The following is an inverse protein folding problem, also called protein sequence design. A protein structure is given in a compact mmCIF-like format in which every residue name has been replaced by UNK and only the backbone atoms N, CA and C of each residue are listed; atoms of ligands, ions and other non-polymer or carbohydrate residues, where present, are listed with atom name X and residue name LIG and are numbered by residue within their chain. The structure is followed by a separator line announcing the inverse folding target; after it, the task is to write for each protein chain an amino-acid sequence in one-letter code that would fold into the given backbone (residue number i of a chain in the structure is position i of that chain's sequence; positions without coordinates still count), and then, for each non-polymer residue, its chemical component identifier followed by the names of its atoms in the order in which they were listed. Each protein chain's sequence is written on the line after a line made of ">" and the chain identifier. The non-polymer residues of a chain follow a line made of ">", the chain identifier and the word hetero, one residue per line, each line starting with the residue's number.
data_IF_406508079876
#
_entry.id   IF_406508079876
#
_cell.length_a   1.000
_cell.length_b   1.000
_cell.length_c   1.000
_cell.angle_alpha   90.00
_cell.angle_beta   90.00
_cell.angle_gamma   90.00
#
_symmetry.space_group_name_H-M   'P 1'
#
loop_
_entity.id
_entity.type
_entity.pdbx_description
1 polymer ?
#
# COMPACT_ATOMS: atom_id res chain seq x y z
N UNK A 1 17.41 15.13 -65.01
CA UNK A 1 16.84 13.97 -64.17
C UNK A 1 18.10 13.97 -62.71
N UNK A 2 18.06 13.88 -62.08
CA UNK A 2 18.62 14.00 -61.31
C UNK A 2 18.66 13.35 -59.60
N UNK A 3 18.47 12.09 -59.52
CA UNK A 3 17.76 11.53 -58.25
C UNK A 3 18.71 11.76 -57.28
N UNK A 4 19.06 12.49 -56.16
CA UNK A 4 19.53 12.52 -55.18
C UNK A 4 19.57 11.31 -53.88
N UNK A 5 19.83 10.82 -53.31
CA UNK A 5 19.65 9.47 -52.85
C UNK A 5 20.12 9.88 -50.96
N UNK A 6 19.64 10.24 -50.14
CA UNK A 6 20.01 10.94 -48.72
C UNK A 6 20.37 9.72 -48.00
N UNK A 7 21.32 9.24 -47.07
CA UNK A 7 21.68 7.83 -46.49
C UNK A 7 20.99 7.78 -45.36
N UNK A 8 20.34 6.60 -44.77
CA UNK A 8 19.56 6.74 -43.92
C UNK A 8 20.63 6.52 -42.53
N UNK A 9 20.44 7.41 -41.44
CA UNK A 9 20.88 7.72 -40.48
C UNK A 9 20.74 6.05 -39.31
N UNK A 10 22.23 5.43 -38.90
CA UNK A 10 21.57 4.27 -38.37
C UNK A 10 21.27 5.06 -36.80
N UNK A 11 20.33 4.18 -35.96
CA UNK A 11 19.02 4.67 -35.22
C UNK A 11 20.39 3.91 -33.39
N UNK A 12 20.36 5.28 -33.21
CA UNK A 12 20.99 4.71 -31.62
C UNK A 12 20.60 3.95 -30.93
N UNK A 13 21.24 3.36 -30.58
CA UNK A 13 20.99 2.05 -29.20
C UNK A 13 20.45 2.45 -28.22
N UNK A 14 19.35 2.58 -27.67
CA UNK A 14 18.52 3.20 -26.22
C UNK A 14 19.88 2.53 -25.62
N UNK A 15 19.70 3.37 -24.28
CA UNK A 15 20.69 3.17 -22.66
C UNK A 15 19.82 1.85 -22.40
N UNK A 16 20.30 0.96 -21.80
CA UNK A 16 19.95 -0.07 -21.22
C UNK A 16 19.25 0.28 -20.12
N UNK A 17 18.13 -0.69 -20.07
CA UNK A 17 16.75 -0.15 -19.21
C UNK A 17 16.81 -1.19 -18.00
N UNK A 18 16.56 -0.02 -17.40
CA UNK A 18 16.67 -0.52 -15.67
C UNK A 18 15.34 -1.22 -15.44
N UNK A 19 15.47 -2.42 -15.10
CA UNK A 19 14.40 -3.55 -14.72
C UNK A 19 13.11 -2.89 -14.23
N UNK A 20 11.73 -3.57 -14.65
CA UNK A 20 11.34 -2.50 -13.56
C UNK A 20 11.06 -3.27 -12.36
N UNK A 21 11.39 -2.90 -11.05
CA UNK A 21 12.56 -3.23 -10.07
C UNK A 21 11.76 -4.23 -9.39
N UNK A 22 12.30 -5.29 -8.73
CA UNK A 22 11.90 -5.85 -7.60
C UNK A 22 11.11 -4.80 -6.49
N UNK A 23 10.95 -4.19 -6.53
CA UNK A 23 10.71 -3.27 -5.46
C UNK A 23 9.46 -3.31 -4.76
N UNK A 24 8.47 -3.82 -5.84
CA UNK A 24 7.08 -3.67 -6.11
C UNK A 24 6.32 -5.25 -4.85
N UNK A 25 7.13 -6.36 -5.70
CA UNK A 25 6.37 -7.63 -5.23
C UNK A 25 7.00 -7.89 -3.65
N UNK A 26 8.58 -7.19 -3.70
CA UNK A 26 8.60 -7.21 -1.81
C UNK A 26 7.90 -6.45 -1.15
N UNK A 27 7.07 -5.37 -1.50
CA UNK A 27 6.56 -4.70 -0.33
C UNK A 27 5.00 -5.43 -0.21
N UNK A 28 4.09 -5.66 -0.89
CA UNK A 28 3.47 -6.78 -0.72
C UNK A 28 3.49 -7.86 0.08
N UNK A 29 4.60 -8.64 -0.11
CA UNK A 29 5.34 -9.73 0.55
C UNK A 29 5.66 -9.36 2.20
N UNK A 30 6.19 -8.14 2.19
CA UNK A 30 6.77 -7.52 3.57
C UNK A 30 5.09 -7.32 4.48
N UNK A 31 4.63 -6.70 3.57
CA UNK A 31 2.97 -6.28 4.58
C UNK A 31 2.13 -7.90 4.75
N UNK A 32 2.21 -8.43 4.00
CA UNK A 32 1.53 -10.27 4.23
C UNK A 32 2.46 -10.65 5.46
N UNK A 33 3.38 -10.52 5.27
CA UNK A 33 4.51 -11.16 6.44
C UNK A 33 3.94 -10.64 7.74
N UNK A 34 4.14 -8.89 7.72
CA UNK A 34 3.50 -8.50 9.12
C UNK A 34 2.37 -8.74 9.17
N UNK A 35 1.44 -9.16 8.55
CA UNK A 35 0.11 -9.62 9.39
C UNK A 35 0.13 -10.89 9.77
N UNK A 36 0.69 -11.88 9.13
CA UNK A 36 0.83 -13.44 9.71
C UNK A 36 1.74 -13.17 10.97
N UNK A 37 2.91 -12.66 11.22
CA UNK A 37 3.67 -12.33 12.53
C UNK A 37 2.82 -11.57 13.79
N UNK A 38 1.82 -10.93 13.24
CA UNK A 38 1.25 -9.99 14.31
C UNK A 38 -0.06 -10.88 14.75
N UNK A 39 -0.95 -12.14 13.56
CA UNK A 39 -1.69 -13.37 14.15
C UNK A 39 -0.21 -14.41 14.54
N UNK A 40 0.29 -14.78 14.57
CA UNK A 40 1.49 -15.84 15.50
C UNK A 40 1.83 -15.24 16.76
N UNK A 41 2.16 -13.74 16.93
CA UNK A 41 2.70 -13.11 18.81
C UNK A 41 1.11 -12.95 19.00
N UNK A 42 -0.19 -12.93 18.61
CA UNK A 42 -1.33 -12.98 18.95
C UNK A 42 -1.49 -14.73 19.81
N UNK A 43 -1.39 -15.52 18.55
CA UNK A 43 -1.52 -16.57 18.78
C UNK A 43 -1.17 -17.01 20.21
N UNK A 44 0.71 -17.18 19.87
CA UNK A 44 1.83 -17.41 20.52
C UNK A 44 1.31 -17.08 22.00
N UNK A 45 0.95 -15.57 22.32
CA UNK A 45 0.35 -14.88 23.57
C UNK A 45 -0.96 -16.00 24.24
N UNK A 46 -2.04 -16.44 23.66
CA UNK A 46 -2.90 -16.87 23.77
C UNK A 46 -2.55 -18.24 24.18
N UNK A 47 -1.35 -18.94 23.36
CA UNK A 47 -1.29 -20.31 23.97
C UNK A 47 -0.56 -20.63 25.02
N UNK A 48 0.34 -19.00 25.42
CA UNK A 48 1.05 -18.89 26.76
C UNK A 48 0.47 -18.50 27.93
N UNK A 49 -1.09 -18.64 27.80
CA UNK A 49 -2.08 -17.90 28.62
C UNK A 49 -2.76 -19.27 29.20
N UNK A 50 -3.12 -20.16 28.04
CA UNK A 50 -3.22 -21.45 28.35
C UNK A 50 -2.06 -22.29 29.39
N UNK A 51 -0.85 -22.25 29.76
CA UNK A 51 0.04 -22.97 29.77
C UNK A 51 -0.27 -23.04 31.62
N UNK A 52 -0.95 -21.70 32.10
CA UNK A 52 -1.23 -21.80 33.41
C UNK A 52 -0.14 -21.33 34.29
N UNK A 53 1.29 -20.97 33.86
CA UNK A 53 2.16 -19.86 34.28
C UNK A 53 1.95 -18.88 35.07
N UNK A 54 0.59 -18.22 34.74
CA UNK A 54 0.33 -17.38 35.50
C UNK A 54 -1.24 -16.60 35.35
N UNK A 55 -1.65 -15.53 36.41
CA UNK A 55 -3.64 -15.54 36.09
C UNK A 55 -3.91 -14.54 36.50
N UNK A 56 -4.60 -13.80 35.47
CA UNK A 56 -5.02 -11.77 35.91
C UNK A 56 -5.20 -11.65 37.22
N UNK A 57 -4.00 -10.98 37.37
CA UNK A 57 -4.22 -10.35 38.97
C UNK A 57 -2.69 -11.05 40.03
N UNK A 58 -2.43 -11.79 39.07
CA UNK A 58 -0.88 -12.07 40.33
C UNK A 58 0.21 -11.16 39.79
N UNK A 59 1.62 -11.51 40.70
CA UNK A 59 2.41 -10.67 40.15
C UNK A 59 2.88 -10.26 38.86
N UNK A 60 2.67 -11.06 37.98
CA UNK A 60 3.26 -11.64 36.63
C UNK A 60 2.14 -10.92 36.13
N UNK A 61 0.79 -10.60 36.20
CA UNK A 61 -0.08 -10.26 35.43
C UNK A 61 0.04 -8.72 36.19
N UNK A 62 0.26 -8.27 37.24
CA UNK A 62 0.43 -7.03 37.48
C UNK A 62 1.65 -6.64 36.54
N UNK A 63 2.80 -6.87 36.64
CA UNK A 63 3.77 -6.45 36.13
C UNK A 63 3.49 -6.16 34.69
N UNK A 64 2.82 -7.10 33.67
CA UNK A 64 2.66 -7.39 32.56
C UNK A 64 1.41 -5.95 32.20
N UNK A 65 0.65 -5.78 33.32
CA UNK A 65 -0.05 -4.82 33.02
C UNK A 65 0.35 -3.71 33.19
N UNK A 66 1.32 -3.13 33.96
CA UNK A 66 2.34 -2.37 33.91
C UNK A 66 3.03 -2.06 33.00
N UNK A 67 3.90 -2.70 32.67
CA UNK A 67 4.80 -2.40 31.45
C UNK A 67 3.94 -2.67 29.99
N UNK A 68 2.82 -3.01 29.68
CA UNK A 68 1.92 -2.62 28.94
C UNK A 68 1.32 -1.11 28.97
N UNK A 69 0.54 -0.94 29.80
CA UNK A 69 0.50 0.89 30.44
C UNK A 69 1.22 1.75 29.70
N UNK A 70 2.27 1.53 30.58
CA UNK A 70 3.49 2.20 29.76
C UNK A 70 3.80 2.53 28.85
N UNK A 71 4.32 0.82 28.14
CA UNK A 71 4.30 1.31 26.59
C UNK A 71 3.16 1.99 25.72
N UNK A 72 2.11 1.79 26.16
CA UNK A 72 0.59 2.61 25.97
C UNK A 72 1.01 4.21 25.90
N UNK A 73 1.34 4.75 27.18
CA UNK A 73 1.61 6.00 27.48
C UNK A 73 2.69 6.67 26.23
N UNK A 74 4.07 5.48 26.30
CA UNK A 74 5.19 6.06 25.75
C UNK A 74 4.43 6.18 23.89
N UNK A 75 3.20 5.76 23.18
CA UNK A 75 3.09 5.64 21.84
C UNK A 75 2.78 7.38 21.79
N UNK A 76 2.23 7.77 22.86
CA UNK A 76 1.97 9.63 22.57
C UNK A 76 2.68 10.58 22.25
N UNK A 77 4.26 10.39 22.34
CA UNK A 77 5.42 10.82 22.35
C UNK A 77 5.82 11.10 21.20
N UNK A 78 5.40 10.63 20.40
CA UNK A 78 5.57 10.36 18.34
C UNK A 78 4.62 11.57 17.99
N UNK A 79 2.86 11.51 18.21
CA UNK A 79 2.07 13.03 18.02
C UNK A 79 2.59 13.93 18.81
N UNK A 80 3.16 13.41 20.20
CA UNK A 80 3.71 15.15 21.04
C UNK A 80 4.39 15.61 20.35
N UNK A 81 5.51 15.05 20.21
CA UNK A 81 6.73 15.30 19.40
C UNK A 81 6.39 16.79 18.45
N UNK A 82 5.22 16.00 17.09
CA UNK A 82 4.87 17.04 16.31
C UNK A 82 4.48 18.46 16.92
N UNK A 83 3.46 18.60 17.79
CA UNK A 83 3.47 19.73 18.55
C UNK A 83 3.84 20.19 19.54
N UNK A 84 5.23 19.64 19.98
CA UNK A 84 6.49 20.49 21.24
C UNK A 84 7.46 20.81 19.90
N UNK A 85 7.70 22.14 19.92
CA UNK A 85 8.77 22.31 19.61
C UNK A 85 10.39 22.33 19.85
N UNK A 86 10.47 21.83 21.20
CA UNK A 86 11.94 21.27 21.71
C UNK A 86 11.88 20.18 20.94
N UNK A 87 11.14 19.18 20.61
CA UNK A 87 11.63 17.75 20.60
C UNK A 87 11.88 17.92 18.84
N UNK A 88 11.11 18.97 17.78
CA UNK A 88 11.60 18.86 16.64
C UNK A 88 12.85 18.30 15.96
N UNK A 89 13.69 18.53 16.76
CA UNK A 89 15.31 18.41 16.81
C UNK A 89 15.80 16.82 17.15
N UNK A 90 14.65 16.19 18.13
CA UNK A 90 15.01 14.86 18.59
C UNK A 90 14.90 14.18 17.52
N UNK A 91 15.70 13.93 16.64
CA UNK A 91 16.94 12.82 15.99
C UNK A 91 15.88 12.60 14.86
N UNK A 92 15.73 11.08 13.82
CA UNK A 92 14.97 11.20 12.69
C UNK A 92 13.66 10.69 12.88
N UNK A 93 12.39 11.00 11.90
CA UNK A 93 11.59 11.17 12.30
C UNK A 93 11.25 9.46 12.25
N UNK A 94 11.78 8.82 11.05
CA UNK A 94 11.34 7.35 11.00
C UNK A 94 11.90 6.70 11.99
N UNK A 95 12.64 6.93 12.92
CA UNK A 95 12.92 6.23 14.43
C UNK A 95 11.76 6.15 15.05
N UNK A 96 11.07 7.06 15.54
CA UNK A 96 9.96 8.07 16.20
C UNK A 96 8.83 6.84 15.73
N UNK A 97 8.51 7.27 14.67
CA UNK A 97 7.57 5.89 13.56
C UNK A 97 8.04 4.52 13.94
N UNK A 98 8.80 4.35 13.67
CA UNK A 98 9.24 2.46 14.03
C UNK A 98 8.66 2.64 15.40
N UNK A 99 9.54 3.18 16.54
CA UNK A 99 9.29 3.17 17.96
C UNK A 99 7.45 3.20 18.25
N UNK A 100 7.01 4.19 17.88
CA UNK A 100 5.68 4.17 17.97
C UNK A 100 4.86 2.70 17.35
N UNK A 101 5.04 2.25 16.28
CA UNK A 101 4.59 0.67 15.62
C UNK A 101 4.72 -0.07 16.73
N UNK A 102 6.21 -0.56 17.30
CA UNK A 102 6.85 -1.67 17.74
C UNK A 102 5.77 -1.42 19.32
N UNK A 103 6.01 -0.28 19.79
CA UNK A 103 5.14 0.03 21.17
C UNK A 103 3.20 -0.19 21.19
N UNK A 104 3.05 -0.02 19.41
CA UNK A 104 1.68 -0.12 19.33
C UNK A 104 1.23 -1.60 18.92
N UNK A 105 1.93 -2.04 18.95
CA UNK A 105 2.09 -3.81 19.00
C UNK A 105 2.17 -4.42 19.92
N UNK A 106 3.41 -4.32 20.93
CA UNK A 106 3.71 -4.96 21.65
C UNK A 106 2.86 -4.43 23.04
N UNK A 107 2.74 -3.05 23.41
CA UNK A 107 1.75 -2.72 24.20
C UNK A 107 0.11 -3.60 24.44
N UNK A 108 -0.46 -3.59 23.33
CA UNK A 108 -2.00 -4.51 23.38
C UNK A 108 -1.59 -6.02 23.79
N UNK A 109 -0.17 -6.72 23.39
CA UNK A 109 0.32 -8.10 23.52
C UNK A 109 0.59 -8.16 25.24
N UNK A 110 1.07 -7.41 25.94
CA UNK A 110 1.26 -6.93 27.07
C UNK A 110 -0.10 -7.13 27.56
N UNK A 111 -0.74 -6.37 27.15
CA UNK A 111 -2.60 -6.11 28.18
C UNK A 111 -3.47 -7.51 28.01
N UNK A 112 -3.43 -7.89 26.47
CA UNK A 112 -3.97 -9.21 26.58
C UNK A 112 -2.94 -10.10 27.39
N UNK A 113 -1.70 -10.44 27.30
CA UNK A 113 -1.24 -11.65 28.32
C UNK A 113 -1.85 -10.95 30.11
N UNK A 114 -1.77 -10.10 30.19
CA UNK A 114 -2.02 -9.27 31.66
C UNK A 114 -3.23 -10.07 32.00
N UNK A 115 -4.60 -9.42 30.89
CA UNK A 115 -5.80 -9.85 31.31
C UNK A 115 -6.05 -11.96 30.96
N UNK A 116 -5.14 -11.99 30.88
CA UNK A 116 -5.44 -13.80 30.05
C UNK A 116 -6.68 -14.19 29.08
N UNK A 117 -6.34 -12.88 28.28
CA UNK A 117 -8.13 -13.13 27.44
C UNK A 117 -9.07 -13.11 28.13
N UNK A 118 -9.63 -12.57 29.53
CA UNK A 118 -10.53 -12.16 30.05
C UNK A 118 -11.30 -11.25 30.73
N UNK A 119 -12.37 -10.77 30.83
CA UNK A 119 -12.37 -9.68 30.61
C UNK A 119 -13.08 -9.71 32.30
N UNK A 120 -13.00 -8.64 32.98
CA UNK A 120 -13.00 -8.86 34.25
C UNK A 120 -14.20 -8.10 35.21
N UNK A 121 -14.44 -6.82 33.86
CA UNK A 121 -15.35 -5.96 34.06
C UNK A 121 -15.74 -5.13 33.11
N UNK A 122 -16.50 -4.09 33.58
CA UNK A 122 -17.27 -3.30 32.93
C UNK A 122 -15.92 -2.23 31.94
N UNK A 123 -15.58 -1.43 32.91
CA UNK A 123 -14.41 -0.28 32.68
C UNK A 123 -12.91 -1.42 31.92
N UNK A 124 -12.68 -2.39 32.12
CA UNK A 124 -11.56 -3.27 31.74
C UNK A 124 -12.38 -3.88 30.08
N UNK A 125 -13.28 -3.94 29.89
CA UNK A 125 -14.16 -4.40 28.34
C UNK A 125 -13.70 -3.01 27.47
N UNK A 126 -14.35 -1.94 28.23
CA UNK A 126 -14.22 -0.95 27.26
C UNK A 126 -12.87 -0.28 27.28
N UNK A 127 -11.72 -0.32 27.96
CA UNK A 127 -9.80 -0.41 27.67
C UNK A 127 -9.53 -1.22 26.35
N UNK A 128 -10.34 -2.68 27.10
CA UNK A 128 -9.60 -3.35 25.50
C UNK A 128 -10.33 -3.05 24.49
N UNK A 129 -11.29 -2.92 24.10
CA UNK A 129 -12.03 -2.80 23.01
C UNK A 129 -11.60 -1.92 21.99
N UNK A 130 -11.65 -0.65 22.78
CA UNK A 130 -10.97 0.82 22.47
C UNK A 130 -9.19 0.79 22.08
N UNK A 131 -8.90 -0.17 22.80
CA UNK A 131 -7.31 -0.93 22.55
C UNK A 131 -6.83 -1.23 21.08
N UNK A 132 -8.10 -2.28 21.44
CA UNK A 132 -7.95 -3.74 20.04
C UNK A 132 -8.22 -2.96 19.01
N UNK A 133 -9.41 -1.91 19.02
CA UNK A 133 -9.69 -0.81 17.71
C UNK A 133 -8.53 -0.11 17.72
N UNK A 134 -8.20 0.69 18.09
CA UNK A 134 -6.51 1.56 17.69
C UNK A 134 -5.70 0.90 16.97
N UNK A 135 -5.40 -0.03 17.70
CA UNK A 135 -3.90 -1.02 17.00
C UNK A 135 -4.63 -1.45 16.10
N UNK A 136 -5.65 -2.46 15.48
CA UNK A 136 -6.13 -2.61 14.52
C UNK A 136 -5.29 -1.96 13.48
N UNK A 137 -6.52 -0.29 13.91
CA UNK A 137 -6.39 0.38 12.66
C UNK A 137 -5.37 1.61 12.64
N UNK A 138 -4.58 1.04 13.53
CA UNK A 138 -3.22 2.47 13.72
C UNK A 138 -2.21 1.38 11.97
N UNK A 139 -2.43 -0.23 12.52
CA UNK A 139 -1.71 -1.39 11.78
C UNK A 139 -2.35 -1.02 10.39
N UNK A 140 -3.22 -0.69 10.06
CA UNK A 140 -4.39 -0.47 8.67
C UNK A 140 -3.78 0.97 8.23
N UNK A 141 -3.99 1.89 9.35
CA UNK A 141 -3.61 3.28 8.89
C UNK A 141 -2.06 3.39 8.03
N UNK A 142 -1.48 2.46 8.51
CA UNK A 142 -0.06 2.71 8.24
C UNK A 142 -0.15 1.96 6.62
N UNK A 143 -0.52 0.80 6.08
CA UNK A 143 -0.72 0.48 4.80
C UNK A 143 -1.61 0.98 3.97
N UNK A 144 -2.60 2.45 4.46
CA UNK A 144 -3.05 3.33 4.15
C UNK A 144 -2.24 4.13 3.49
N UNK A 145 -1.46 4.72 4.81
CA UNK A 145 -0.36 5.98 5.00
C UNK A 145 0.85 5.59 3.40
N UNK A 146 1.19 4.31 3.45
CA UNK A 146 2.13 4.02 2.14
C UNK A 146 2.01 4.29 0.70
N UNK A 147 0.53 3.87 0.97
CA UNK A 147 -0.18 4.09 -0.57
C UNK A 147 -0.24 5.25 -0.99
N UNK A 148 -0.75 6.26 -0.41
CA UNK A 148 -1.24 7.99 -0.24
C UNK A 148 0.39 8.40 -0.47
N UNK A 149 1.05 7.92 0.01
CA UNK A 149 2.55 9.03 0.32
C UNK A 149 3.44 8.59 -1.22
N UNK A 150 2.92 8.26 -1.98
CA UNK A 150 4.19 7.86 -3.02
C UNK A 150 3.71 9.35 -4.18
N UNK A 151 2.90 10.16 -3.71
CA UNK A 151 2.74 11.40 -4.32
C UNK A 151 1.45 11.39 -5.40
N UNK A 152 0.59 11.95 -5.31
CA UNK A 152 -0.01 12.21 -6.89
C UNK A 152 0.78 12.55 -8.08
N UNK A 153 1.38 13.78 -7.56
CA UNK A 153 2.58 14.50 -8.55
C UNK A 153 3.53 13.99 -9.35
N UNK A 154 3.87 12.33 -8.57
CA UNK A 154 4.64 11.16 -9.50
C UNK A 154 4.49 10.45 -10.20
N UNK A 155 2.99 10.21 -9.38
CA UNK A 155 2.33 9.12 -10.76
C UNK A 155 2.02 9.72 -11.91
N UNK A 156 1.39 10.73 -11.77
CA UNK A 156 0.93 11.62 -12.98
C UNK A 156 2.27 11.68 -13.83
N UNK A 157 3.38 12.23 -13.33
CA UNK A 157 4.54 12.33 -14.07
C UNK A 157 5.01 11.23 -15.02
N UNK A 158 4.85 10.06 -13.88
CA UNK A 158 5.08 8.95 -14.57
C UNK A 158 4.04 8.46 -15.72
N UNK A 159 2.87 8.64 -15.01
CA UNK A 159 2.01 8.54 -16.11
C UNK A 159 1.61 9.07 -17.24
N UNK A 160 2.21 10.46 -17.47
CA UNK A 160 2.42 11.31 -18.72
C UNK A 160 3.87 10.55 -19.38
N UNK A 161 4.74 10.42 -18.84
CA UNK A 161 5.94 9.68 -19.88
C UNK A 161 5.76 8.22 -20.45
N UNK A 162 5.02 7.88 -19.40
CA UNK A 162 4.34 7.01 -20.49
C UNK A 162 3.73 7.07 -21.55
N UNK A 163 2.60 7.57 -21.63
CA UNK A 163 1.57 8.29 -22.50
C UNK A 163 2.64 8.92 -23.46
N UNK A 164 3.88 9.44 -23.15
CA UNK A 164 4.70 10.32 -24.48
C UNK A 164 5.36 8.65 -25.06
N UNK A 165 5.81 8.22 -24.09
CA UNK A 165 6.19 6.24 -24.77
C UNK A 165 5.49 5.34 -25.09
N UNK A 166 4.51 5.40 -25.10
CA UNK A 166 3.23 4.85 -25.63
C UNK A 166 2.90 5.42 -27.21
N UNK A 167 3.22 6.80 -27.36
CA UNK A 167 3.27 7.64 -28.70
C UNK A 167 1.44 8.15 -28.62
N UNK A 168 1.36 8.39 -27.18
CA UNK A 168 -0.42 9.02 -27.09
C UNK A 168 -0.23 10.38 -26.98
N UNK A 169 0.76 11.36 -27.13
CA UNK A 169 1.05 12.38 -26.67
C UNK A 169 1.37 13.52 -28.02
N UNK A 170 2.15 13.22 -28.62
CA UNK A 170 2.19 14.16 -30.24
C UNK A 170 1.70 13.11 -31.39
N UNK A 171 1.26 14.34 -31.67
CA UNK A 171 0.08 14.26 -33.69
C UNK A 171 0.99 14.11 -34.76
N UNK A 172 2.64 13.93 -34.94
CA UNK A 172 3.38 13.26 -35.83
C UNK A 172 4.37 11.90 -35.43
N UNK A 173 4.34 12.26 -34.27
CA UNK A 173 4.85 10.66 -33.79
C UNK A 173 4.21 9.39 -34.08
N UNK A 174 4.49 8.22 -34.73
CA UNK A 174 3.48 6.98 -34.79
C UNK A 174 3.79 6.30 -33.21
N UNK A 175 2.61 6.52 -33.21
CA UNK A 175 2.52 5.19 -31.80
C UNK A 175 3.28 4.28 -31.71
N UNK A 176 3.97 3.94 -30.80
CA UNK A 176 4.65 2.61 -30.79
C UNK A 176 3.68 1.62 -31.03
N UNK A 177 2.38 1.98 -30.80
CA UNK A 177 1.85 0.46 -29.90
C UNK A 177 0.70 0.70 -31.53
N UNK A 178 0.98 1.78 -32.53
CA UNK A 178 0.37 1.85 -33.91
C UNK A 178 -0.12 0.26 -34.77
N UNK A 179 1.16 -0.61 -34.77
CA UNK A 179 0.98 -1.60 -35.30
C UNK A 179 -0.02 -2.41 -34.25
N UNK A 180 -0.83 -2.19 -33.48
CA UNK A 180 -1.76 -3.42 -32.97
C UNK A 180 -2.98 -2.14 -32.05
N UNK A 181 -3.11 -1.43 -33.08
CA UNK A 181 -4.78 -0.88 -33.25
C UNK A 181 -5.55 -0.13 -31.93
N UNK A 182 -6.48 -1.73 -31.89
CA UNK A 182 -7.24 -2.33 -30.61
C UNK A 182 -6.60 -2.27 -29.60
N UNK A 183 -5.40 -2.88 -29.54
CA UNK A 183 -4.35 -2.37 -27.91
C UNK A 183 -4.69 -1.13 -27.61
N UNK A 184 -3.79 -0.22 -28.80
CA UNK A 184 -3.94 0.74 -28.16
C UNK A 184 -5.28 1.48 -27.68
N UNK A 185 -6.54 1.43 -28.98
CA UNK A 185 -7.75 2.01 -28.21
C UNK A 185 -8.30 1.21 -26.91
N UNK A 186 -7.80 0.11 -26.39
CA UNK A 186 -8.25 -0.67 -25.35
C UNK A 186 -7.64 0.08 -24.12
N UNK A 187 -6.53 0.58 -23.82
CA UNK A 187 -5.35 1.72 -23.46
C UNK A 187 -6.25 3.13 -23.39
N UNK A 188 -6.50 3.67 -24.09
CA UNK A 188 -6.85 4.64 -24.14
C UNK A 188 -8.19 4.86 -23.26
N UNK A 189 -9.35 3.46 -23.75
CA UNK A 189 -10.94 3.84 -23.29
C UNK A 189 -10.13 3.41 -21.72
N UNK A 190 -9.51 2.44 -21.14
CA UNK A 190 -9.04 2.33 -19.54
C UNK A 190 -8.74 3.40 -19.20
N UNK A 191 -7.96 4.17 -19.44
CA UNK A 191 -7.43 5.48 -18.92
C UNK A 191 -8.99 6.27 -19.02
N UNK A 192 -9.19 7.19 -19.90
CA UNK A 192 -10.47 7.66 -19.85
C UNK A 192 -11.53 7.46 -18.83
N UNK A 193 -12.16 6.03 -19.06
CA UNK A 193 -13.17 5.48 -17.85
C UNK A 193 -12.83 5.54 -16.39
N UNK A 194 -11.39 5.60 -16.03
CA UNK A 194 -11.28 5.82 -15.02
C UNK A 194 -11.01 7.38 -14.34
N UNK A 195 -10.00 7.93 -15.13
CA UNK A 195 -9.97 9.33 -14.78
C UNK A 195 -11.16 10.38 -15.14
N UNK A 196 -11.89 9.92 -15.69
CA UNK A 196 -12.97 10.89 -15.93
C UNK A 196 -14.17 10.90 -15.50
N UNK A 197 -14.20 9.60 -14.35
CA UNK A 197 -15.05 9.26 -13.25
C UNK A 197 -15.35 10.35 -11.75
N UNK A 198 -16.32 10.88 -11.85
CA UNK A 198 -16.84 11.92 -10.87
C UNK A 198 -16.50 10.88 -9.33
N UNK A 199 -15.78 11.81 -8.75
CA UNK A 199 -15.49 11.10 -7.35
C UNK A 199 -16.35 10.79 -5.91
N UNK A 200 -16.53 9.52 -5.98
CA UNK A 200 -18.12 9.32 -4.91
C UNK A 200 -17.55 7.74 -4.48
N UNK A 201 -18.34 7.30 -3.30
CA UNK A 201 -17.94 6.35 -2.72
C UNK A 201 -18.22 5.24 -3.13
N UNK A 202 -19.04 4.84 -3.51
CA UNK A 202 -18.98 3.89 -5.07
C UNK A 202 -17.62 3.58 -5.69
N UNK A 203 -17.18 4.50 -6.05
CA UNK A 203 -16.07 4.93 -7.18
C UNK A 203 -14.99 4.21 -6.38
N UNK A 204 -14.68 5.24 -4.94
CA UNK A 204 -13.50 4.54 -4.24
C UNK A 204 -13.57 2.91 -3.91
N UNK A 205 -14.88 2.13 -3.58
CA UNK A 205 -14.99 1.30 -3.75
C UNK A 205 -14.52 0.19 -5.01
N UNK A 206 -14.86 0.75 -6.05
CA UNK A 206 -14.36 0.34 -7.16
C UNK A 206 -12.77 0.22 -7.12
N UNK A 207 -12.35 1.06 -7.16
CA UNK A 207 -11.10 1.83 -7.36
C UNK A 207 -9.95 0.66 -6.30
N UNK A 208 -10.57 0.38 -5.29
CA UNK A 208 -9.50 -0.29 -4.44
C UNK A 208 -9.91 -1.54 -4.96
N UNK A 209 -10.71 -2.38 -5.04
CA UNK A 209 -11.23 -3.78 -5.10
C UNK A 209 -11.42 -4.56 -6.53
N UNK A 210 -12.03 -3.56 -7.07
CA UNK A 210 -12.54 -3.75 -8.99
C UNK A 210 -11.44 -3.98 -9.73
N UNK A 211 -10.86 -2.20 -9.76
CA UNK A 211 -9.92 -2.22 -10.59
C UNK A 211 -8.55 -2.55 -10.46
N UNK A 212 -8.10 -3.55 -9.45
CA UNK A 212 -7.11 -4.63 -9.64
C UNK A 212 -7.29 -5.88 -10.65
N UNK A 213 -8.58 -6.22 -10.40
CA UNK A 213 -9.17 -7.44 -11.41
C UNK A 213 -9.48 -6.73 -12.47
N UNK A 214 -10.16 -5.56 -12.62
CA UNK A 214 -10.40 -4.97 -14.39
C UNK A 214 -8.71 -4.55 -15.20
N UNK A 215 -7.68 -4.36 -14.03
CA UNK A 215 -6.35 -3.92 -14.36
C UNK A 215 -5.85 -5.23 -15.53
N UNK A 216 -5.98 -6.75 -14.53
CA UNK A 216 -5.50 -7.81 -14.88
C UNK A 216 -6.05 -8.57 -15.47
N UNK A 217 -7.15 -8.58 -16.45
CA UNK A 217 -8.17 -8.66 -17.32
C UNK A 217 -8.20 -8.10 -18.62
N UNK A 218 -8.02 -6.55 -18.73
CA UNK A 218 -7.40 -5.66 -19.49
C UNK A 218 -6.18 -6.19 -19.66
N UNK A 219 -5.02 -6.13 -19.22
CA UNK A 219 -3.38 -6.81 -19.37
C UNK A 219 -3.62 -7.99 -20.17
N UNK A 220 -4.90 -8.99 -19.66
CA UNK A 220 -4.33 -10.93 -20.31
C UNK A 220 -5.10 -10.48 -21.66
N UNK A 221 -5.88 -9.66 -21.44
CA UNK A 221 -6.75 -9.53 -23.51
C UNK A 221 -5.43 -8.79 -24.08
N UNK A 222 -4.94 -7.49 -23.81
CA UNK A 222 -4.12 -6.83 -24.74
C UNK A 222 -2.71 -8.25 -24.62
N UNK A 223 -2.04 -8.70 -23.66
CA UNK A 223 -1.14 -9.29 -23.94
C UNK A 223 -1.38 -10.31 -24.95
N UNK A 224 -2.65 -11.27 -24.82
CA UNK A 224 -3.11 -12.07 -26.09
C UNK A 224 -3.10 -11.57 -27.92
N UNK A 225 -3.39 -10.76 -27.48
CA UNK A 225 -3.49 -9.86 -28.99
C UNK A 225 -1.94 -9.15 -29.09
N UNK A 226 -1.20 -8.69 -28.30
CA UNK A 226 0.32 -8.50 -28.95
C UNK A 226 0.57 -9.54 -29.34
N UNK A 227 0.92 -10.95 -28.10
CA UNK A 227 1.20 -12.06 -29.23
C UNK A 227 0.89 -12.38 -30.74
N UNK A 228 -0.10 -12.44 -30.52
CA UNK A 228 -1.00 -12.76 -32.11
C UNK A 228 -0.70 -11.73 -33.15
N UNK A 229 -0.44 -10.60 -32.84
CA UNK A 229 0.08 -9.27 -34.24
C UNK A 229 1.60 -9.24 -34.27
N UNK A 230 2.30 -9.56 -33.53
CA UNK A 230 4.13 -9.71 -33.19
C UNK A 230 4.25 -10.65 -33.84
N UNK A 231 3.27 -11.95 -33.48
CA UNK A 231 3.48 -13.30 -34.38
C UNK A 231 3.41 -13.15 -36.26
N UNK A 232 2.17 -12.26 -35.94
CA UNK A 232 2.32 -12.12 -38.01
C UNK A 232 3.47 -11.30 -38.21
N UNK A 233 3.48 -10.17 -37.59
CA UNK A 233 4.39 -9.42 -38.09
C UNK A 233 5.71 -9.91 -38.41
N UNK A 234 6.16 -10.78 -37.08
CA UNK A 234 7.58 -11.50 -37.07
C UNK A 234 7.82 -12.72 -38.57
N UNK A 235 6.46 -13.12 -38.64
CA UNK A 235 6.44 -14.47 -39.88
C UNK A 235 6.75 -13.40 -40.75
N UNK A 236 6.20 -11.98 -41.24
CA UNK A 236 6.44 -11.37 -42.24
C UNK A 236 7.85 -10.96 -42.83
N UNK A 237 8.32 -10.50 -41.55
CA UNK A 237 9.88 -9.99 -41.30
C UNK A 237 10.94 -10.91 -41.60
N UNK A 238 10.65 -12.29 -41.02
CA UNK A 238 12.03 -13.16 -41.20
C UNK A 238 12.37 -13.11 -39.39
N UNK A 239 11.60 -12.72 -38.61
CA UNK A 239 12.20 -12.44 -37.43
C UNK A 239 12.80 -14.23 -36.51
N UNK A 240 13.89 -14.17 -36.05
CA UNK A 240 14.07 -15.06 -34.81
C UNK A 240 13.13 -15.08 -33.79
N UNK A 241 13.18 -16.30 -33.08
CA UNK A 241 12.04 -16.76 -32.13
C UNK A 241 12.81 -15.63 -31.04
N UNK A 242 13.91 -15.57 -30.89
CA UNK A 242 14.35 -14.49 -29.82
C UNK A 242 14.14 -13.13 -29.83
N UNK A 243 14.12 -12.70 -31.41
CA UNK A 243 13.91 -11.09 -31.53
C UNK A 243 12.51 -10.92 -31.49
N UNK A 244 11.62 -11.92 -31.78
CA UNK A 244 9.97 -12.07 -31.12
C UNK A 244 9.80 -12.12 -29.89
N UNK A 245 10.47 -12.74 -29.28
CA UNK A 245 10.39 -12.85 -27.60
C UNK A 245 10.80 -11.52 -27.05
N UNK A 246 12.27 -11.04 -27.62
CA UNK A 246 12.38 -9.77 -26.70
C UNK A 246 11.40 -8.39 -27.32
N UNK A 247 10.96 -8.31 -28.42
CA UNK A 247 10.03 -7.42 -28.96
C UNK A 247 8.81 -7.36 -28.19
N UNK A 248 7.90 -9.23 -27.87
CA UNK A 248 7.41 -9.39 -27.38
C UNK A 248 6.85 -8.89 -25.52
N UNK A 249 7.64 -9.40 -25.10
CA UNK A 249 8.08 -8.85 -23.68
C UNK A 249 8.31 -6.96 -23.65
N UNK A 250 8.98 -6.38 -24.49
CA UNK A 250 8.73 -5.10 -24.57
C UNK A 250 7.50 -4.31 -24.52
N UNK A 251 6.54 -4.82 -25.72
CA UNK A 251 5.56 -4.58 -25.65
C UNK A 251 4.52 -4.81 -24.57
N UNK A 252 4.57 -5.91 -23.93
CA UNK A 252 3.38 -6.52 -22.74
C UNK A 252 4.05 -5.79 -21.39
N UNK A 253 5.42 -5.47 -21.53
CA UNK A 253 6.05 -4.61 -20.42
C UNK A 253 5.46 -3.00 -20.39
N UNK A 254 5.24 -2.33 -21.80
CA UNK A 254 5.07 -0.90 -21.73
C UNK A 254 3.14 -0.89 -21.33
N UNK A 255 2.64 -2.19 -21.67
CA UNK A 255 1.07 -2.26 -21.50
C UNK A 255 1.02 -2.39 -19.77
N UNK A 256 1.59 -3.12 -19.58
CA UNK A 256 1.50 -3.11 -17.59
C UNK A 256 1.91 -2.28 -16.84
N UNK A 257 3.13 -1.53 -17.72
CA UNK A 257 3.40 -0.43 -16.66
C UNK A 257 2.29 0.87 -16.67
N UNK A 258 1.64 1.03 -18.16
CA UNK A 258 0.91 2.51 -18.48
C UNK A 258 -0.46 1.77 -17.79
N UNK A 259 -0.98 0.44 -17.63
CA UNK A 259 -2.14 0.38 -16.88
C UNK A 259 -2.09 0.55 -15.78
N UNK A 260 -0.87 -0.19 -14.89
CA UNK A 260 -0.59 0.02 -14.19
C UNK A 260 -0.57 1.86 -12.94
N UNK A 261 0.06 2.85 -14.35
CA UNK A 261 -0.10 3.73 -13.70
C UNK A 261 -1.62 4.51 -13.88
N UNK A 262 -1.82 4.11 -14.43
CA UNK A 262 -3.15 4.40 -15.08
C UNK A 262 -4.45 4.17 -13.57
N UNK A 263 -4.21 2.62 -12.78
CA UNK A 263 -4.90 2.67 -11.36
C UNK A 263 -4.25 3.15 -10.34
N UNK A 264 -2.65 3.19 -10.85
CA UNK A 264 -2.27 4.45 -9.45
C UNK A 264 -2.86 5.48 -9.20
N UNK A 265 -2.51 6.10 -10.54
CA UNK A 265 -3.33 7.36 -10.24
C UNK A 265 -4.91 7.58 -9.71
N UNK A 266 -5.92 6.66 -10.25
CA UNK A 266 -7.38 6.60 -10.03
C UNK A 266 -7.38 6.40 -8.47
N UNK A 267 -6.28 5.43 -7.80
CA UNK A 267 -6.48 4.58 -6.65
C UNK A 267 -6.31 5.78 -5.49
N UNK A 268 -4.77 6.68 -5.87
CA UNK A 268 -4.79 8.25 -4.82
C UNK A 268 -6.22 8.56 -4.72
N UNK A 269 -6.87 9.20 -5.21
CA UNK A 269 -7.91 9.57 -4.73
C UNK A 269 -8.93 8.91 -3.77
N UNK A 270 -9.11 7.64 -3.82
CA UNK A 270 -9.30 6.62 -3.06
C UNK A 270 -8.56 6.87 -2.25
N UNK A 271 -7.39 6.73 -2.31
CA UNK A 271 -6.70 5.98 -0.54
C UNK A 271 -6.36 7.52 0.37
N UNK A 272 -6.36 8.85 -0.59
CA UNK A 272 -6.75 9.66 0.48
C UNK A 272 -8.25 10.00 1.20
N UNK A 273 -9.12 9.37 0.37
CA UNK A 273 -10.66 9.68 0.71
C UNK A 273 -10.23 8.52 1.98
N UNK A 274 -10.26 7.56 2.14
CA UNK A 274 -10.03 6.83 3.02
C UNK A 274 -9.12 6.76 4.18
N UNK A 275 -8.19 7.70 4.32
CA UNK A 275 -7.22 8.26 4.55
C UNK A 275 -7.74 8.87 5.87
N UNK A 276 -8.20 10.08 5.49
CA UNK A 276 -9.43 11.12 5.65
C UNK A 276 -10.12 10.49 6.71
N UNK A 277 -11.19 9.45 6.29
CA UNK A 277 -11.70 8.95 7.18
C UNK A 277 -11.44 8.11 8.23
N UNK A 278 -10.02 7.52 7.91
CA UNK A 278 -9.26 6.76 9.03
C UNK A 278 -8.99 7.61 9.88
N UNK A 279 -8.68 8.87 9.89
CA UNK A 279 -8.12 9.71 11.20
C UNK A 279 -9.44 10.34 12.35
N UNK A 280 -10.22 10.15 11.62
CA UNK A 280 -11.83 10.89 12.05
C UNK A 280 -12.53 9.83 12.95
N UNK A 281 -12.18 8.20 12.06
CA UNK A 281 -12.65 6.93 13.10
C UNK A 281 -11.29 7.07 14.16
N UNK A 282 -9.95 7.33 13.95
CA UNK A 282 -8.80 6.22 15.03
C UNK A 282 -9.16 7.15 16.25
N UNK A 283 -8.92 8.49 16.02
CA UNK A 283 -8.61 9.62 17.45
C UNK A 283 -9.70 9.43 18.15
N UNK A 284 -11.06 9.23 17.93
CA UNK A 284 -11.90 9.17 19.18
C UNK A 284 -11.86 7.98 19.83
N UNK A 285 -11.16 6.63 19.12
CA UNK A 285 -10.95 5.39 19.82
C UNK A 285 -9.79 5.73 20.92
N UNK A 286 -8.76 6.82 20.10
CA UNK A 286 -7.71 7.02 21.35
C UNK A 286 -8.37 8.20 22.63
N UNK A 287 -8.74 8.85 22.49
CA UNK A 287 -9.90 9.36 23.44
C UNK A 287 -10.80 8.47 24.88
N UNK A 288 -11.42 7.70 24.27
CA UNK A 288 -11.85 6.23 24.68
C UNK A 288 -10.96 5.82 25.72
N UNK A 289 -10.09 5.17 24.95
CA UNK A 289 -9.14 4.32 25.28
C UNK A 289 -8.12 5.14 26.54
N UNK A 290 -7.95 6.05 26.37
CA UNK A 290 -7.26 7.06 27.73
C UNK A 290 -7.84 7.13 28.77
N UNK A 291 -9.24 7.66 28.54
CA UNK A 291 -10.34 7.60 29.46
C UNK A 291 -10.28 6.69 30.64
N UNK A 292 -10.72 5.50 29.52
CA UNK A 292 -10.73 4.29 30.07
C UNK A 292 -9.97 3.35 30.71
N UNK A 293 -9.01 3.46 30.20
CA UNK A 293 -7.43 3.34 30.77
C UNK A 293 -7.10 3.65 31.80
N UNK A 294 -7.41 5.48 32.32
CA UNK A 294 -7.28 5.94 33.53
C UNK A 294 -7.80 5.28 34.73
N UNK A 295 -9.65 5.10 34.41
CA UNK A 295 -10.46 4.71 34.73
C UNK A 295 -10.30 3.39 35.63
N UNK A 296 -9.60 2.57 34.44
CA UNK A 296 -9.33 0.95 34.92
C UNK A 296 -8.31 1.14 35.86
N UNK A 297 -7.17 1.88 35.66
CA UNK A 297 -5.95 2.02 37.05
C UNK A 297 -6.72 2.10 37.83
N UNK A 298 -7.39 3.50 38.37
CA UNK A 298 -7.93 4.23 39.38
C UNK A 298 -8.69 2.73 40.32
N UNK A 299 -9.48 2.52 39.59
CA UNK A 299 -10.65 1.61 40.07
C UNK A 299 -9.97 0.24 40.88
N UNK A 300 -9.00 -0.26 39.95
CA UNK A 300 -7.75 -1.49 40.69
C UNK A 300 -7.08 -1.12 42.02
N UNK A 301 -6.82 0.46 41.80
CA UNK A 301 -5.77 0.49 43.23
C UNK A 301 -6.61 1.48 44.18
N UNK A 302 -8.27 1.94 43.92
CA UNK A 302 -8.94 2.80 44.78
C UNK A 302 -9.66 1.78 45.56
N UNK A 303 -9.62 0.36 45.27
CA UNK A 303 -10.66 -0.57 45.79
C UNK A 303 -9.49 -2.21 45.82
#
# INVERSE_FOLDING_TARGET
>A
MTTSTSPATPMGAPPAAAPAGPKQRRLWASDLLLYAVLAMLVLGAWKVTRQGWFRAGDDIGYALGVAGGVAMLLLFTYPLRKYLRFMHGWGKVKWWFWAHMTLGVAGPLLILLHSTFHIGSLNAAVALYSMLVVALSGVIGRFIKLRVHRGLHGELSNLHDLRARAGFVQSDARSRLHFAPRVENRLRRFEQGELAVAPGWATTFRQVFVLPAQQSATYIVCAMELRAVLGLIGARRGWNREERSKRERQARRLVWRYLGAVVRVAQFSAYERIFALWHVAHVPFVYILVVSAIVHVVAVHAY
#
